data_IF_816553235360
#
_entry.id   IF_816553235360
#
_cell.length_a   1.000
_cell.length_b   1.000
_cell.length_c   1.000
_cell.angle_alpha   90.00
_cell.angle_beta   90.00
_cell.angle_gamma   90.00
#
_symmetry.space_group_name_H-M   'P 1'
#
loop_
_entity.id
_entity.type
_entity.pdbx_description
1 polymer ?
#
# COMPACT_ATOMS: atom_id res chain seq x y z
N UNK A 1 -14.76 20.39 -4.86
CA UNK A 1 -15.28 19.35 -4.02
C UNK A 1 -16.88 19.82 -3.87
N UNK A 2 -17.84 18.51 -3.73
CA UNK A 2 -18.78 18.31 -3.68
C UNK A 2 -19.44 19.45 -2.69
N UNK A 3 -20.93 19.25 -2.93
CA UNK A 3 -22.13 20.18 -2.00
C UNK A 3 -21.92 19.33 -0.61
N UNK A 4 -21.39 18.30 -0.44
CA UNK A 4 -21.03 17.56 0.95
C UNK A 4 -19.48 17.35 1.10
N UNK A 5 -18.86 18.20 0.72
CA UNK A 5 -17.66 18.20 1.38
C UNK A 5 -16.56 17.11 0.44
N UNK A 6 -17.28 16.24 -0.16
CA UNK A 6 -16.49 14.88 -1.05
C UNK A 6 -15.54 15.87 -2.10
N UNK A 7 -14.10 15.26 -2.46
CA UNK A 7 -13.06 15.58 -3.38
C UNK A 7 -13.27 15.24 -4.11
N UNK A 8 -13.57 13.64 -4.18
CA UNK A 8 -13.78 12.43 -5.50
C UNK A 8 -15.01 12.49 -5.87
N UNK A 9 -15.85 13.21 -6.89
CA UNK A 9 -17.32 13.11 -7.70
C UNK A 9 -17.26 13.18 -9.12
N UNK A 10 -18.07 12.25 -8.95
CA UNK A 10 -18.56 12.46 -10.89
C UNK A 10 -19.27 13.96 -10.97
N UNK A 11 -19.07 13.94 -12.45
CA UNK A 11 -19.55 15.28 -13.09
C UNK A 11 -20.98 15.35 -12.36
N UNK A 12 -21.99 14.69 -12.68
CA UNK A 12 -22.89 15.18 -11.43
C UNK A 12 -22.87 15.38 -10.29
N UNK A 13 -21.43 15.14 -9.31
CA UNK A 13 -21.75 15.26 -7.97
C UNK A 13 -21.67 13.92 -7.27
N UNK A 14 -22.01 12.83 -8.02
CA UNK A 14 -22.45 11.40 -7.05
C UNK A 14 -21.13 10.71 -6.57
N UNK A 15 -20.69 9.34 -5.96
CA UNK A 15 -19.88 9.13 -5.96
C UNK A 15 -19.72 7.99 -7.13
N UNK A 16 -18.23 7.65 -6.92
CA UNK A 16 -18.08 6.53 -8.07
C UNK A 16 -18.15 5.19 -7.28
N UNK A 17 -18.64 4.61 -8.60
CA UNK A 17 -18.77 3.01 -7.87
C UNK A 17 -17.78 2.11 -7.94
N UNK A 18 -18.12 1.24 -6.96
CA UNK A 18 -16.48 0.21 -6.51
C UNK A 18 -15.94 -0.20 -8.45
N UNK A 19 -17.55 -0.62 -9.61
CA UNK A 19 -17.16 -0.83 -11.15
C UNK A 19 -16.64 0.13 -11.50
N UNK A 20 -16.80 1.14 -11.29
CA UNK A 20 -16.03 2.08 -11.85
C UNK A 20 -14.43 2.18 -11.59
N UNK A 21 -14.23 2.50 -10.64
CA UNK A 21 -12.81 2.28 -10.02
C UNK A 21 -11.81 0.19 -10.75
N UNK A 22 -12.56 -0.20 -10.45
CA UNK A 22 -11.90 -1.50 -10.67
C UNK A 22 -12.16 -1.28 -12.69
N UNK A 23 -12.81 -0.85 -13.34
CA UNK A 23 -12.44 -0.92 -14.54
C UNK A 23 -11.23 -0.01 -14.94
N UNK A 24 -11.47 1.09 -15.03
CA UNK A 24 -10.30 2.36 -14.58
C UNK A 24 -9.10 1.68 -14.35
N UNK A 25 -8.88 0.90 -13.03
CA UNK A 25 -7.58 0.09 -12.45
C UNK A 25 -6.92 -0.55 -13.56
N UNK A 26 -8.10 -1.33 -14.38
CA UNK A 26 -7.79 -2.54 -15.27
C UNK A 26 -6.76 -1.90 -16.51
N UNK A 27 -7.68 -0.71 -17.03
CA UNK A 27 -7.69 -0.24 -18.21
C UNK A 27 -5.43 0.45 -17.44
N UNK A 28 -5.84 1.28 -16.72
CA UNK A 28 -4.73 1.45 -16.27
C UNK A 28 -3.37 0.53 -16.43
N UNK A 29 -3.73 -0.85 -15.83
CA UNK A 29 -3.07 -1.43 -15.84
C UNK A 29 -2.20 -1.87 -17.00
N UNK A 30 -3.00 -2.21 -17.88
CA UNK A 30 -2.76 -2.15 -19.70
C UNK A 30 -1.36 -1.40 -19.78
N UNK A 31 -2.15 0.18 -19.16
CA UNK A 31 -0.84 0.97 -20.05
C UNK A 31 0.73 1.41 -19.00
N UNK A 32 0.31 0.93 -17.88
CA UNK A 32 1.85 1.39 -17.20
C UNK A 32 2.75 -0.42 -17.45
N UNK A 33 1.85 -1.29 -17.48
CA UNK A 33 2.63 -2.80 -17.09
C UNK A 33 2.58 -4.15 -18.59
N UNK A 34 3.68 -4.49 -18.77
CA UNK A 34 3.96 -5.35 -19.67
C UNK A 34 2.62 -6.13 -19.77
N UNK A 35 2.56 -6.99 -20.62
CA UNK A 35 1.55 -8.10 -20.69
C UNK A 35 1.70 -9.05 -20.28
N UNK A 36 2.95 -9.46 -20.18
CA UNK A 36 3.01 -10.90 -19.13
C UNK A 36 2.92 -10.32 -17.85
N UNK A 37 3.07 -8.81 -17.18
CA UNK A 37 2.73 -8.37 -15.91
C UNK A 37 1.27 -8.20 -15.91
N UNK A 38 0.23 -7.66 -17.22
CA UNK A 38 -0.97 -7.81 -16.76
C UNK A 38 -1.53 -8.49 -16.43
N UNK A 39 -1.48 -10.01 -17.11
CA UNK A 39 -1.39 -11.40 -17.60
C UNK A 39 -1.16 -12.02 -15.76
N UNK A 40 -0.14 -11.61 -14.95
CA UNK A 40 -0.31 -11.99 -13.02
C UNK A 40 -0.74 -11.28 -12.34
N UNK A 41 -0.71 -12.08 -11.78
CA UNK A 41 -1.45 -10.73 -10.27
C UNK A 41 -0.79 -9.70 -9.70
N UNK A 42 0.33 -9.22 -9.95
CA UNK A 42 0.88 -8.08 -9.76
C UNK A 42 -0.61 -6.75 -10.05
N UNK A 43 -0.63 -6.36 -8.85
CA UNK A 43 -1.44 -5.17 -9.22
C UNK A 43 -2.64 -5.31 -9.29
N UNK A 44 -3.06 -6.54 -9.31
CA UNK A 44 -4.51 -7.17 -9.74
C UNK A 44 -5.95 -6.41 -9.23
N UNK A 45 -5.29 -5.57 -8.04
CA UNK A 45 -6.68 -4.68 -7.52
C UNK A 45 -6.34 -3.70 -7.10
N UNK A 46 -6.91 -2.55 -6.96
CA UNK A 46 -6.10 -1.02 -6.47
C UNK A 46 -6.14 -1.13 -5.07
N UNK A 47 -6.33 -2.23 -4.62
CA UNK A 47 -6.16 -2.24 -2.96
C UNK A 47 -4.31 -3.13 -2.87
N UNK A 48 -3.61 -3.45 -4.03
CA UNK A 48 -2.80 -3.95 -4.23
C UNK A 48 -1.63 -3.30 -3.54
N UNK A 49 -2.05 -1.77 -4.36
CA UNK A 49 -1.38 -0.38 -4.06
C UNK A 49 -0.70 -0.66 -2.56
N UNK A 50 -1.84 -0.18 -1.52
CA UNK A 50 -1.99 -0.04 -0.24
C UNK A 50 -1.19 -1.12 0.69
N UNK A 51 -1.34 -2.29 0.07
CA UNK A 51 -0.26 -3.49 1.33
C UNK A 51 1.61 -2.96 -0.15
N UNK A 52 1.55 -2.40 -0.90
CA UNK A 52 2.90 -2.26 -1.65
C UNK A 52 3.85 -1.29 -0.57
N UNK A 53 2.50 0.09 -0.66
CA UNK A 53 3.43 1.12 0.14
C UNK A 53 3.62 0.84 1.72
N UNK A 54 2.84 -0.10 2.33
CA UNK A 54 2.88 -0.32 4.11
C UNK A 54 4.48 -1.27 3.76
N UNK A 55 4.28 -2.79 3.23
CA UNK A 55 5.27 -2.97 2.83
C UNK A 55 6.88 -2.22 2.14
N UNK A 56 6.68 -1.27 1.69
CA UNK A 56 7.62 -0.53 1.38
C UNK A 56 8.21 0.56 2.33
N UNK A 57 7.27 0.97 3.14
CA UNK A 57 7.66 1.38 4.48
C UNK A 57 8.11 0.96 5.68
N UNK A 58 7.89 -0.30 5.75
CA UNK A 58 8.55 -1.07 6.84
C UNK A 58 9.93 -1.82 6.92
N UNK A 59 10.21 -2.02 4.95
CA UNK A 59 11.62 -2.35 4.31
C UNK A 59 12.39 -1.17 4.18
N UNK A 60 11.85 0.31 4.43
CA UNK A 60 12.79 1.47 4.44
C UNK A 60 12.88 1.85 6.00
N UNK A 61 13.03 0.95 6.88
CA UNK A 61 12.44 0.66 8.38
C UNK A 61 11.85 1.68 8.83
N UNK A 62 10.81 2.53 8.68
CA UNK A 62 9.60 3.39 9.31
C UNK A 62 9.49 2.25 10.51
N UNK A 63 9.38 2.88 11.82
CA UNK A 63 8.41 2.07 13.00
C UNK A 63 7.35 2.00 12.53
N UNK A 64 7.06 0.46 13.02
CA UNK A 64 5.68 -0.11 13.10
C UNK A 64 4.44 0.69 13.56
N UNK A 65 4.48 1.24 14.67
CA UNK A 65 3.72 1.93 15.24
C UNK A 65 2.91 3.17 14.08
N UNK A 66 4.05 3.89 13.61
CA UNK A 66 4.05 5.40 12.60
C UNK A 66 3.53 4.44 11.63
N UNK A 67 3.80 3.20 11.00
CA UNK A 67 3.45 2.58 9.55
C UNK A 67 1.77 2.42 9.63
N UNK A 68 1.60 1.81 10.93
CA UNK A 68 -0.19 1.13 11.33
C UNK A 68 -0.73 2.53 11.45
N UNK A 69 -0.16 3.87 12.43
CA UNK A 69 -0.89 4.96 12.30
C UNK A 69 -1.37 5.51 10.12
N UNK A 70 -0.39 5.92 9.81
CA UNK A 70 -0.66 6.11 8.42
C UNK A 70 -1.65 5.52 7.38
N UNK A 71 -1.31 3.81 7.59
CA UNK A 71 -2.13 2.73 7.28
C UNK A 71 -4.04 2.93 8.04
N UNK A 72 -3.94 3.62 9.22
CA UNK A 72 -4.83 3.18 9.40
C UNK A 72 -5.52 1.95 10.06
N UNK A 73 -4.81 1.58 10.87
CA UNK A 73 -4.87 -0.28 11.26
C UNK A 73 -4.30 0.08 12.60
N UNK A 74 -4.38 -0.91 13.47
CA UNK A 74 -3.58 -1.50 14.64
C UNK A 74 -2.16 -1.91 14.23
N UNK A 75 -1.27 -1.71 15.20
CA UNK A 75 -0.20 -2.27 15.42
C UNK A 75 -0.14 -3.98 14.94
N UNK A 76 -1.37 -4.38 15.89
CA UNK A 76 -1.65 -5.59 16.01
C UNK A 76 -1.97 -6.67 14.43
N UNK A 77 -2.85 -5.91 13.76
CA UNK A 77 -3.13 -5.77 12.18
C UNK A 77 -1.80 -5.62 11.79
N UNK A 78 -0.90 -5.03 11.44
CA UNK A 78 0.09 -4.68 11.15
C UNK A 78 1.32 -6.23 11.08
N UNK A 79 1.55 -6.47 12.16
CA UNK A 79 2.12 -7.36 12.17
C UNK A 79 1.63 -8.46 12.11
N UNK A 80 0.19 -8.71 12.28
CA UNK A 80 -0.26 -10.25 11.84
C UNK A 80 -0.56 -10.22 10.05
N UNK A 81 -0.60 -9.24 9.48
CA UNK A 81 -0.42 -8.99 8.18
C UNK A 81 0.63 -8.95 7.51
N UNK A 82 1.86 -8.11 7.95
CA UNK A 82 3.19 -7.70 7.18
C UNK A 82 4.22 -8.36 7.98
N UNK A 83 4.48 -9.22 9.00
CA UNK A 83 5.41 -9.66 9.81
C UNK A 83 6.55 -10.42 8.67
N UNK A 84 6.13 -11.17 7.31
CA UNK A 84 6.94 -11.48 6.21
C UNK A 84 7.61 -10.31 5.46
N UNK A 85 7.61 -9.13 5.66
CA UNK A 85 8.23 -7.75 5.51
C UNK A 85 9.57 -7.41 6.38
N UNK A 86 9.37 -8.04 7.63
CA UNK A 86 10.62 -8.05 8.14
C UNK A 86 11.31 -8.64 8.49
N UNK A 87 10.94 -10.22 8.34
CA UNK A 87 11.59 -11.89 7.37
C UNK A 87 12.61 -11.12 6.43
N UNK A 88 14.07 -10.63 7.18
CA UNK A 88 14.83 -10.51 5.61
C UNK A 88 15.78 -9.26 6.64
N UNK A 89 15.66 -8.13 7.45
CA UNK A 89 15.89 -7.26 7.68
C UNK A 89 16.55 -7.69 9.23
N UNK A 90 17.06 -8.64 9.18
CA UNK A 90 18.14 -9.03 10.49
C UNK A 90 19.02 -8.33 10.34
N UNK A 91 20.12 -8.55 9.53
CA UNK A 91 20.92 -8.25 9.61
C UNK A 91 21.30 -6.90 9.44
N UNK A 92 20.23 -6.05 9.10
CA UNK A 92 20.14 -4.82 8.94
C UNK A 92 20.10 -3.98 10.12
N UNK A 93 18.72 -4.47 10.86
CA UNK A 93 18.72 -3.85 12.32
C UNK A 93 19.87 -4.74 13.26
N UNK A 94 20.68 -5.59 13.32
CA UNK A 94 21.69 -6.03 13.68
C UNK A 94 22.51 -4.85 13.94
N UNK A 95 23.15 -4.50 12.41
CA UNK A 95 23.93 -3.38 12.30
C UNK A 95 23.45 -1.95 12.94
N UNK A 96 22.16 -1.63 12.65
CA UNK A 96 22.09 -0.30 13.42
C UNK A 96 22.07 -0.72 15.11
N UNK A 97 21.75 -1.38 15.70
CA UNK A 97 21.70 -2.34 16.86
C UNK A 97 23.10 -1.65 17.30
N UNK A 98 24.68 -2.90 16.21
CA UNK A 98 25.77 -2.56 16.41
C UNK A 98 26.34 -1.09 16.89
N UNK A 99 26.00 -0.56 15.61
CA UNK A 99 26.24 0.82 15.67
C UNK A 99 25.50 2.05 16.72
N UNK A 100 24.80 1.81 17.69
CA UNK A 100 24.00 2.22 18.88
C UNK A 100 24.64 1.67 20.45
N UNK A 101 25.67 0.67 20.15
CA UNK A 101 26.41 0.15 21.34
C UNK A 101 27.75 0.41 20.93
N UNK A 102 28.53 0.87 19.73
CA UNK A 102 29.36 1.33 19.59
C UNK A 102 29.98 2.52 20.48
#
# INVERSE_FOLDING_TARGET
>A
MAKDGRLFRTETGGSYSSSAYSYVWQETRKLALTPAQVASSLAARPYDLRHAAVSLWLNAGVPAPEVAKRAGHSVDVLLRVYAKCLDGQQEHINGKINDALG
#
